data_IF_523238387123
#
_entry.id   IF_523238387123
#
_cell.length_a   1.000
_cell.length_b   1.000
_cell.length_c   1.000
_cell.angle_alpha   90.00
_cell.angle_beta   90.00
_cell.angle_gamma   90.00
#
_symmetry.space_group_name_H-M   'P 1'
#
loop_
_entity.id
_entity.type
_entity.pdbx_description
1 polymer ?
#
# COMPACT_ATOMS: atom_id res chain seq x y z
N UNK A 1 -10.41 2.36 -3.73
CA UNK A 1 -10.94 2.93 -2.98
C UNK A 1 -12.05 3.51 -4.26
N UNK A 2 -12.20 3.75 -5.30
CA UNK A 2 -13.50 3.78 -6.36
C UNK A 2 -14.44 3.18 -6.38
N UNK A 3 -14.16 1.76 -6.47
CA UNK A 3 -14.78 0.95 -6.98
C UNK A 3 -15.81 0.89 -5.72
N UNK A 4 -14.99 0.97 -4.68
CA UNK A 4 -16.30 0.71 -3.05
C UNK A 4 -17.02 2.28 -3.22
N UNK A 5 -16.48 3.33 -3.31
CA UNK A 5 -17.43 4.24 -3.32
C UNK A 5 -18.28 4.45 -4.42
N UNK A 6 -18.09 3.74 -5.39
CA UNK A 6 -19.24 3.90 -6.71
C UNK A 6 -20.31 2.43 -6.28
N UNK A 7 -19.87 1.51 -5.21
CA UNK A 7 -20.89 0.58 -4.70
C UNK A 7 -21.20 1.18 -3.70
N UNK A 8 -21.16 2.32 -3.75
CA UNK A 8 -21.44 2.54 -2.27
C UNK A 8 -21.61 1.74 -0.56
N UNK A 9 -20.07 1.47 -0.34
CA UNK A 9 -19.91 0.36 0.59
C UNK A 9 -20.13 1.17 2.05
N UNK A 10 -19.97 0.95 3.04
CA UNK A 10 -19.74 1.32 4.35
C UNK A 10 -18.33 2.07 4.48
N UNK A 11 -16.97 1.56 3.98
CA UNK A 11 -16.21 2.24 3.48
C UNK A 11 -15.80 3.46 2.27
N UNK A 12 -16.69 3.30 1.33
CA UNK A 12 -16.79 3.32 0.62
C UNK A 12 -17.80 5.41 0.48
N UNK A 13 -18.50 4.72 1.27
CA UNK A 13 -19.60 5.76 1.59
C UNK A 13 -18.39 7.41 2.91
N UNK A 14 -18.01 6.65 3.66
CA UNK A 14 -16.44 7.42 4.25
C UNK A 14 -15.57 7.88 3.56
N UNK A 15 -15.17 7.68 2.89
CA UNK A 15 -14.05 8.28 2.06
C UNK A 15 -14.74 8.84 0.88
N UNK A 16 -15.77 8.81 0.01
CA UNK A 16 -16.59 9.04 -0.74
C UNK A 16 -17.05 10.73 -0.42
N UNK A 17 -17.75 10.60 1.10
CA UNK A 17 -17.84 12.04 1.93
C UNK A 17 -16.63 13.12 2.29
N UNK A 18 -15.31 12.20 3.07
CA UNK A 18 -14.19 13.13 2.88
C UNK A 18 -13.59 13.63 1.28
N UNK A 19 -14.00 12.98 0.19
CA UNK A 19 -13.53 13.13 -0.71
C UNK A 19 -14.53 14.87 -1.51
N UNK A 20 -15.72 14.34 -1.24
CA UNK A 20 -16.58 15.55 -1.30
C UNK A 20 -16.83 16.49 -0.82
N UNK A 21 -16.25 16.53 0.31
CA UNK A 21 -15.75 17.93 1.50
C UNK A 21 -14.55 18.76 1.07
N UNK A 22 -13.58 17.82 0.06
CA UNK A 22 -12.71 19.12 -0.38
C UNK A 22 -11.32 17.69 0.58
N UNK A 23 -11.95 17.15 1.52
CA UNK A 23 -10.47 16.80 2.82
C UNK A 23 -9.98 15.59 2.18
N UNK A 24 -8.54 15.79 2.74
CA UNK A 24 -8.07 13.91 2.94
C UNK A 24 -8.59 13.08 3.18
N UNK A 25 -8.61 11.99 2.74
CA UNK A 25 -9.24 10.71 2.96
C UNK A 25 -8.36 10.04 4.44
N UNK A 26 -9.24 9.65 5.29
CA UNK A 26 -7.92 9.63 6.90
C UNK A 26 -7.79 8.05 6.44
N UNK A 27 -5.87 8.08 7.06
CA UNK A 27 -5.09 7.13 6.85
C UNK A 27 -5.78 5.40 7.17
N UNK A 28 -6.91 5.47 8.20
CA UNK A 28 -7.57 4.46 8.82
C UNK A 28 -8.60 3.93 7.87
N UNK A 29 -8.96 4.90 7.11
CA UNK A 29 -10.09 4.35 5.83
C UNK A 29 -9.07 3.93 4.82
N UNK A 30 -8.11 4.20 4.27
CA UNK A 30 -7.08 4.03 3.23
C UNK A 30 -6.92 2.84 3.57
N UNK A 31 -5.90 2.41 4.90
CA UNK A 31 -5.93 1.05 5.42
C UNK A 31 -6.87 0.46 5.11
N UNK A 32 -7.98 0.32 5.95
CA UNK A 32 -9.09 -0.48 5.76
C UNK A 32 -9.58 -0.57 4.21
N UNK A 33 -9.42 0.20 3.03
CA UNK A 33 -9.72 -0.35 2.00
C UNK A 33 -8.74 -0.96 1.18
N UNK A 34 -7.80 -0.76 1.53
CA UNK A 34 -6.49 -1.53 1.33
C UNK A 34 -6.26 -2.54 1.33
N UNK A 35 -6.27 -3.33 3.03
CA UNK A 35 -6.69 -4.41 3.23
C UNK A 35 -8.12 -5.25 2.76
N UNK A 36 -9.30 -4.12 2.65
CA UNK A 36 -10.09 -5.21 2.24
C UNK A 36 -9.37 -5.27 0.20
N UNK A 37 -9.11 -4.71 -0.21
CA UNK A 37 -8.83 -5.18 -1.37
C UNK A 37 -7.45 -6.04 -1.76
N UNK A 38 -6.59 -5.73 -0.73
CA UNK A 38 -5.58 -7.04 -0.91
C UNK A 38 -5.88 -8.48 -0.85
N UNK A 39 -7.21 -8.60 0.78
CA UNK A 39 -7.88 -10.13 0.71
C UNK A 39 -9.34 -10.52 -0.30
N UNK A 40 -9.54 -9.38 -1.06
CA UNK A 40 -10.28 -9.86 -2.04
C UNK A 40 -9.59 -10.00 -3.25
N UNK A 41 -8.13 -10.13 -3.46
CA UNK A 41 -7.78 -10.26 -4.74
C UNK A 41 -7.63 -11.96 -4.55
N UNK A 42 -7.11 -12.14 -6.09
CA UNK A 42 -6.94 -13.48 -6.39
C UNK A 42 -5.80 -14.06 -5.91
N UNK A 43 -5.17 -15.34 -5.75
CA UNK A 43 -4.02 -15.84 -4.93
C UNK A 43 -2.49 -15.56 -5.98
N UNK A 44 -3.42 -16.06 -7.11
CA UNK A 44 -2.22 -15.98 -8.17
C UNK A 44 -1.94 -14.17 -9.17
N UNK A 45 -2.73 -12.98 -8.52
CA UNK A 45 -2.88 -11.85 -9.20
C UNK A 45 -1.79 -11.30 -8.57
N UNK A 46 -0.77 -10.88 -9.23
CA UNK A 46 0.29 -9.86 -8.60
C UNK A 46 -0.12 -8.53 -8.51
N UNK A 47 0.51 -7.67 -7.89
CA UNK A 47 0.08 -6.19 -7.98
C UNK A 47 1.14 -5.42 -7.18
N UNK A 48 1.12 -4.32 -7.35
CA UNK A 48 1.74 -2.29 -7.60
C UNK A 48 1.32 -1.92 -6.54
N UNK A 49 1.77 -1.91 -5.84
CA UNK A 49 1.54 -0.58 -4.50
C UNK A 49 2.45 0.57 -4.57
N UNK A 50 1.74 1.50 -4.74
CA UNK A 50 2.30 3.29 -4.73
C UNK A 50 2.09 3.72 -4.05
N UNK A 51 3.22 4.96 -3.22
CA UNK A 51 3.24 5.39 -2.16
C UNK A 51 2.78 4.55 -1.04
N UNK A 52 2.46 2.89 -1.13
CA UNK A 52 2.24 1.92 0.07
C UNK A 52 2.97 0.69 0.11
N UNK A 53 3.98 0.73 1.35
CA UNK A 53 3.84 1.54 3.02
C UNK A 53 4.53 2.85 2.78
N UNK A 54 4.04 3.75 3.60
CA UNK A 54 4.81 4.74 3.28
C UNK A 54 5.70 5.15 4.69
N UNK A 55 5.55 4.43 5.40
CA UNK A 55 5.91 3.97 7.19
C UNK A 55 6.37 3.19 7.91
N UNK A 56 7.50 3.03 8.23
CA UNK A 56 7.78 1.06 8.67
C UNK A 56 6.63 0.98 9.87
N UNK A 57 5.76 1.53 10.05
CA UNK A 57 4.75 0.67 11.18
C UNK A 57 3.69 -0.15 10.03
N UNK A 58 3.25 0.81 8.62
CA UNK A 58 2.85 0.06 7.67
C UNK A 58 3.10 -0.73 6.91
N UNK A 59 4.66 -0.84 6.88
CA UNK A 59 5.39 -2.11 6.25
C UNK A 59 5.34 -2.78 7.76
N UNK A 60 6.12 -3.09 8.75
CA UNK A 60 5.26 -4.40 9.64
C UNK A 60 3.51 -4.54 9.66
N UNK A 61 2.67 -3.78 9.35
CA UNK A 61 1.37 -4.47 9.09
C UNK A 61 1.37 -5.07 7.98
N UNK A 62 1.47 -4.42 7.07
CA UNK A 62 2.26 -4.98 5.47
C UNK A 62 2.26 -6.46 5.42
N UNK A 63 3.54 -6.50 6.18
CA UNK A 63 4.23 -7.97 6.00
C UNK A 63 3.25 -9.02 6.99
N UNK A 64 2.73 -8.59 8.03
CA UNK A 64 1.80 -9.87 8.83
C UNK A 64 0.61 -9.82 7.57
N UNK A 65 0.45 -9.18 6.77
CA UNK A 65 -0.71 -10.06 5.97
C UNK A 65 -0.14 -10.43 4.58
N UNK A 66 1.11 -10.46 4.14
CA UNK A 66 1.67 -11.13 3.84
C UNK A 66 2.13 -12.62 3.91
N UNK A 67 2.96 -12.36 5.34
CA UNK A 67 2.82 -13.69 6.00
C UNK A 67 1.53 -14.62 6.05
N UNK A 68 0.38 -14.06 6.82
CA UNK A 68 -0.98 -14.75 6.42
C UNK A 68 -1.23 -15.22 4.96
N UNK A 69 -0.73 -14.93 4.04
CA UNK A 69 -1.44 -15.08 2.63
C UNK A 69 -0.27 -16.05 2.28
N UNK A 70 0.76 -16.40 2.69
CA UNK A 70 2.12 -17.16 2.39
C UNK A 70 2.49 -16.41 0.99
N UNK A 71 2.74 -15.57 1.57
CA UNK A 71 2.91 -14.25 -0.21
C UNK A 71 4.58 -13.88 0.04
N UNK A 72 5.29 -13.47 -0.56
CA UNK A 72 6.31 -12.66 -0.54
C UNK A 72 6.51 -11.88 -1.66
N UNK A 73 7.28 -10.36 -1.06
CA UNK A 73 7.60 -9.39 -1.88
C UNK A 73 8.47 -9.71 -2.78
N UNK A 74 8.26 -9.45 -4.72
CA UNK A 74 9.32 -9.73 -5.45
C UNK A 74 10.46 -8.16 -5.18
N UNK A 75 9.96 -6.98 -4.78
CA UNK A 75 10.96 -6.16 -5.08
C UNK A 75 10.20 -4.37 -4.79
N UNK A 76 11.09 -3.88 -4.00
CA UNK A 76 11.07 -2.52 -3.46
C UNK A 76 11.32 -1.47 -4.19
N UNK A 77 10.40 -0.48 -4.46
CA UNK A 77 11.15 0.70 -5.57
C UNK A 77 11.43 1.48 -4.67
N UNK A 78 12.71 2.09 -4.24
CA UNK A 78 12.67 3.58 -3.47
C UNK A 78 12.39 4.80 -4.02
N UNK A 79 11.75 5.74 -3.58
CA UNK A 79 12.29 6.81 -4.47
C UNK A 79 13.09 7.74 -3.25
N UNK A 80 13.80 8.78 -4.72
CA UNK A 80 14.89 9.57 -3.53
C UNK A 80 14.57 10.26 -1.95
N UNK A 81 13.05 10.60 -1.76
CA UNK A 81 12.91 10.95 -0.42
C UNK A 81 12.16 10.36 0.21
N UNK A 82 12.33 8.92 0.36
CA UNK A 82 11.86 7.65 1.36
C UNK A 82 12.12 7.80 2.53
N UNK A 83 11.27 7.79 3.49
CA UNK A 83 11.59 7.85 4.98
C UNK A 83 13.11 6.41 4.97
N UNK A 84 13.86 6.90 5.79
CA UNK A 84 15.14 6.20 5.83
C UNK A 84 14.74 4.60 6.72
N UNK A 85 14.00 4.74 8.02
CA UNK A 85 13.42 3.59 8.28
C UNK A 85 12.73 2.42 7.26
N UNK A 86 11.52 3.02 6.89
CA UNK A 86 10.91 1.55 5.68
C UNK A 86 12.04 1.53 5.10
N UNK A 87 13.04 2.77 4.23
CA UNK A 87 13.83 1.84 3.64
C UNK A 87 15.13 0.93 4.07
N UNK A 88 15.51 0.82 5.51
CA UNK A 88 16.32 0.07 5.76
C UNK A 88 15.38 -1.36 6.19
N UNK A 89 14.46 -1.02 6.32
CA UNK A 89 13.52 -2.73 6.96
C UNK A 89 13.44 -3.52 5.25
N UNK A 90 12.74 -3.09 4.16
CA UNK A 90 13.30 -3.24 2.75
C UNK A 90 14.32 -3.97 2.13
N UNK A 91 16.07 -3.29 2.97
CA UNK A 91 16.79 -3.48 2.71
C UNK A 91 17.53 -4.70 3.62
N UNK A 92 16.88 -4.69 5.07
CA UNK A 92 17.62 -6.14 5.26
C UNK A 92 16.82 -7.01 4.82
N UNK A 93 15.75 -7.15 4.43
CA UNK A 93 15.48 -8.19 3.57
C UNK A 93 15.50 -8.07 2.01
N UNK A 94 16.60 -7.55 1.68
CA UNK A 94 16.71 -7.99 0.37
C UNK A 94 15.99 -8.07 -0.95
N UNK A 95 15.35 -6.72 -0.52
CA UNK A 95 14.33 -6.73 -1.61
C UNK A 95 14.43 -4.79 -2.26
N UNK A 96 14.85 -4.46 -2.09
CA UNK A 96 15.28 -2.72 -2.72
C UNK A 96 16.08 -3.60 -3.83
N UNK A 97 15.31 -2.86 -5.17
CA UNK A 97 15.91 -2.52 -6.61
C UNK A 97 16.54 -1.14 -6.55
N UNK A 98 17.66 -1.08 -6.41
CA UNK A 98 18.26 0.74 -6.73
C UNK A 98 17.68 1.16 -8.07
N UNK A 99 17.13 2.22 -7.60
CA UNK A 99 15.95 2.57 -9.08
C UNK A 99 17.17 2.33 -10.06
N UNK A 100 16.17 1.64 -10.87
CA UNK A 100 16.79 1.77 -12.61
C UNK A 100 17.01 3.10 -13.34
N UNK A 101 18.63 3.69 -13.35
CA UNK A 101 19.22 4.70 -13.85
C UNK A 101 18.15 5.28 -14.90
N UNK A 102 17.11 6.55 -14.45
CA UNK A 102 16.47 6.89 -15.67
C UNK A 102 17.34 7.65 -16.33
N UNK A 103 17.32 6.94 -17.39
CA UNK A 103 18.88 7.77 -18.17
C UNK A 103 17.89 9.33 -18.87
N UNK A 104 18.90 9.62 -18.41
CA UNK A 104 18.30 11.73 -18.67
C UNK A 104 17.76 12.19 -20.32
#
# INVERSE_FOLDING_TARGET
>A
MQQEISRRTPLGQQAGSALSHGSAVPERIHLALLRKWFWARKPDAGFLLEGFPATLLQALVFDEWLEARDETLTACLVAPAAPADIVTHYRTQGLLCEALHAAA
#
